data_IF_221475669759
#
_entry.id   IF_221475669759
#
_cell.length_a   1.000
_cell.length_b   1.000
_cell.length_c   1.000
_cell.angle_alpha   90.00
_cell.angle_beta   90.00
_cell.angle_gamma   90.00
#
_symmetry.space_group_name_H-M   'P 1'
#
loop_
_entity.id
_entity.type
_entity.pdbx_description
1 polymer ?
#
# COMPACT_ATOMS: atom_id res chain seq x y z
N UNK A 1 -3.41 -30.89 -9.03
CA UNK A 1 -3.88 -29.80 -8.36
C UNK A 1 -5.37 -29.70 -8.28
N UNK A 2 -6.17 -29.57 -9.16
CA UNK A 2 -7.59 -29.33 -9.93
C UNK A 2 -8.51 -30.65 -9.17
N UNK A 3 -8.42 -32.07 -8.80
CA UNK A 3 -8.70 -32.89 -8.47
C UNK A 3 -8.87 -33.03 -7.15
N UNK A 4 -7.40 -32.54 -6.46
CA UNK A 4 -7.05 -32.55 -5.24
C UNK A 4 -8.13 -31.41 -4.23
N UNK A 5 -8.43 -30.77 -5.16
CA UNK A 5 -9.05 -28.83 -4.81
C UNK A 5 -10.47 -29.68 -5.08
N UNK A 6 -10.87 -30.44 -5.98
CA UNK A 6 -12.61 -31.05 -6.13
C UNK A 6 -12.57 -31.83 -4.71
N UNK A 7 -11.87 -32.57 -4.68
CA UNK A 7 -11.99 -33.72 -3.54
C UNK A 7 -11.98 -32.69 -1.88
N UNK A 8 -11.00 -31.63 -1.93
CA UNK A 8 -11.37 -31.19 -0.72
C UNK A 8 -12.95 -30.54 -0.55
N UNK A 9 -13.12 -29.61 -1.59
CA UNK A 9 -14.73 -28.98 -1.77
C UNK A 9 -15.47 -29.93 -1.43
N UNK A 10 -15.40 -31.45 -2.28
CA UNK A 10 -16.96 -32.27 -2.30
C UNK A 10 -16.60 -32.55 -0.29
N UNK A 11 -15.54 -32.96 0.20
CA UNK A 11 -15.74 -33.30 1.40
C UNK A 11 -16.57 -31.61 2.31
N UNK A 12 -15.89 -30.49 1.76
CA UNK A 12 -16.48 -29.96 2.73
C UNK A 12 -17.58 -29.30 2.43
N UNK A 13 -18.09 -29.96 1.24
CA UNK A 13 -19.66 -28.94 0.65
C UNK A 13 -20.43 -30.86 1.60
N UNK A 14 -20.18 -31.91 1.97
CA UNK A 14 -21.02 -32.84 2.49
C UNK A 14 -20.95 -32.52 3.93
N UNK A 15 -19.60 -32.25 4.52
CA UNK A 15 -19.65 -32.13 5.78
C UNK A 15 -20.54 -30.89 6.61
N UNK A 16 -21.23 -30.27 5.69
CA UNK A 16 -21.85 -28.61 5.80
C UNK A 16 -23.20 -29.29 5.58
N UNK A 17 -23.52 -29.84 4.72
CA UNK A 17 -24.94 -30.30 4.51
C UNK A 17 -25.37 -31.42 5.61
N UNK A 18 -24.43 -32.64 5.97
CA UNK A 18 -23.99 -33.16 6.90
C UNK A 18 -24.51 -32.35 8.49
N UNK A 19 -24.04 -31.70 8.77
CA UNK A 19 -24.08 -30.44 9.77
C UNK A 19 -25.46 -29.47 9.72
N UNK A 20 -25.71 -29.14 8.64
CA UNK A 20 -26.99 -28.44 9.22
C UNK A 20 -28.41 -27.95 8.15
N UNK A 21 -28.14 -29.47 7.04
CA UNK A 21 -28.96 -29.63 6.32
C UNK A 21 -28.68 -28.81 4.78
N UNK A 22 -28.39 -28.03 4.93
CA UNK A 22 -27.68 -27.35 3.48
C UNK A 22 -26.46 -26.55 3.26
N UNK A 23 -25.95 -26.31 2.37
CA UNK A 23 -24.95 -25.77 2.23
C UNK A 23 -24.36 -24.70 0.87
N UNK A 24 -24.03 -23.61 1.68
CA UNK A 24 -23.88 -22.36 0.29
C UNK A 24 -22.62 -22.67 0.18
N UNK A 25 -22.46 -22.09 -1.45
CA UNK A 25 -21.16 -22.47 -2.28
C UNK A 25 -20.75 -21.32 -3.45
N UNK A 26 -19.55 -20.57 -3.55
CA UNK A 26 -19.55 -19.96 -4.63
C UNK A 26 -18.67 -20.51 -5.84
N UNK A 27 -18.75 -20.35 -7.00
CA UNK A 27 -18.36 -21.02 -8.40
C UNK A 27 -17.52 -19.81 -8.88
N UNK A 28 -16.32 -19.88 -8.89
CA UNK A 28 -15.22 -19.44 -10.12
C UNK A 28 -15.44 -19.75 -11.35
N UNK A 29 -15.31 -18.56 -12.46
CA UNK A 29 -15.52 -19.14 -13.74
C UNK A 29 -14.58 -18.62 -13.94
N UNK A 30 -13.51 -19.81 -15.23
CA UNK A 30 -12.04 -19.43 -16.34
C UNK A 30 -11.71 -20.87 -16.31
N UNK A 31 -10.83 -20.76 -17.83
CA UNK A 31 -10.50 -21.77 -18.27
C UNK A 31 -9.25 -22.79 -17.07
N UNK A 32 -9.21 -22.10 -16.19
CA UNK A 32 -8.16 -22.92 -15.52
C UNK A 32 -8.89 -23.89 -14.33
N UNK A 33 -10.22 -23.48 -13.96
CA UNK A 33 -11.68 -24.45 -13.81
C UNK A 33 -12.17 -25.61 -14.11
N UNK A 34 -11.83 -25.40 -15.14
CA UNK A 34 -12.65 -26.37 -16.43
C UNK A 34 -12.52 -28.22 -15.56
N UNK A 35 -11.09 -28.50 -15.10
CA UNK A 35 -10.83 -30.16 -14.56
C UNK A 35 -11.34 -29.99 -13.41
N UNK A 36 -11.37 -28.96 -12.74
CA UNK A 36 -11.47 -28.86 -11.21
C UNK A 36 -13.29 -29.08 -11.35
N UNK A 37 -14.30 -28.12 -11.97
CA UNK A 37 -15.62 -28.25 -11.94
C UNK A 37 -16.06 -29.74 -12.67
N UNK A 38 -15.02 -30.15 -13.65
CA UNK A 38 -15.35 -31.65 -14.01
C UNK A 38 -15.31 -32.45 -12.67
N UNK A 39 -14.48 -32.50 -12.16
CA UNK A 39 -13.94 -33.73 -11.14
C UNK A 39 -14.77 -33.36 -10.00
N UNK A 40 -15.44 -32.31 -9.44
CA UNK A 40 -16.48 -31.87 -8.49
C UNK A 40 -17.65 -31.93 -8.36
N UNK A 41 -18.14 -31.95 -10.04
CA UNK A 41 -19.80 -32.52 -10.21
C UNK A 41 -19.77 -33.90 -10.87
N UNK A 42 -18.50 -34.69 -11.25
CA UNK A 42 -18.77 -36.24 -10.84
C UNK A 42 -19.06 -36.98 -9.67
N UNK A 43 -18.46 -35.97 -8.84
CA UNK A 43 -19.38 -36.48 -7.41
C UNK A 43 -20.37 -36.75 -7.13
N UNK A 44 -21.07 -38.14 -6.58
CA UNK A 44 -22.60 -37.96 -6.71
C UNK A 44 -22.61 -38.62 -4.95
N UNK A 45 -22.14 -38.12 -4.11
CA UNK A 45 -22.18 -38.37 -2.96
C UNK A 45 -22.73 -36.87 -2.08
N UNK A 46 -22.31 -35.76 -2.91
CA UNK A 46 -23.06 -34.48 -2.70
C UNK A 46 -24.77 -34.53 -3.02
N UNK A 47 -25.19 -33.97 -1.69
CA UNK A 47 -26.77 -33.47 -2.42
C UNK A 47 -26.84 -32.29 -2.85
N UNK A 48 -26.86 -32.02 -3.84
CA UNK A 48 -26.95 -30.50 -4.72
C UNK A 48 -28.15 -30.07 -4.26
N UNK A 49 -29.47 -30.88 -4.28
CA UNK A 49 -30.78 -30.17 -4.33
C UNK A 49 -30.73 -29.31 -3.16
N UNK A 50 -29.74 -29.77 -1.48
CA UNK A 50 -29.82 -28.88 -0.65
C UNK A 50 -28.95 -28.07 -0.63
N UNK A 51 -28.73 -27.41 -1.66
CA UNK A 51 -27.02 -26.67 -2.11
C UNK A 51 -27.75 -25.24 -2.73
N UNK A 52 -27.41 -23.90 -1.74
CA UNK A 52 -27.37 -22.71 -2.53
C UNK A 52 -26.47 -22.07 -3.36
N UNK A 53 -26.39 -21.90 -4.38
CA UNK A 53 -25.24 -21.68 -5.47
C UNK A 53 -25.17 -20.09 -5.62
N UNK A 54 -23.76 -19.61 -5.41
CA UNK A 54 -23.71 -17.95 -5.91
C UNK A 54 -23.19 -18.28 -6.77
N UNK A 55 -23.77 -17.26 -8.25
CA UNK A 55 -23.20 -16.88 -9.30
C UNK A 55 -22.12 -15.91 -9.48
N UNK A 56 -21.01 -15.27 -9.73
CA UNK A 56 -20.15 -13.85 -9.48
C UNK A 56 -20.66 -13.46 -11.13
N UNK A 57 -20.43 -12.20 -11.18
CA UNK A 57 -20.77 -11.24 -12.37
C UNK A 57 -20.55 -11.72 -13.79
N UNK A 58 -21.70 -10.72 -14.48
CA UNK A 58 -21.40 -11.46 -15.80
C UNK A 58 -21.16 -10.05 -16.71
N UNK A 59 -20.49 -9.72 -18.09
CA UNK A 59 -20.05 -8.99 -18.94
C UNK A 59 -21.33 -8.49 -19.38
N UNK A 60 -22.08 -7.21 -18.79
CA UNK A 60 -22.56 -6.17 -19.43
C UNK A 60 -22.99 -6.47 -21.00
N UNK A 61 -23.79 -6.41 -21.93
CA UNK A 61 -24.48 -6.45 -23.19
C UNK A 61 -23.77 -7.99 -24.00
N UNK A 62 -23.38 -8.56 -23.30
CA UNK A 62 -22.90 -10.31 -23.81
C UNK A 62 -24.13 -11.07 -24.07
N UNK A 63 -24.68 -11.70 -25.03
CA UNK A 63 -25.82 -12.58 -25.04
C UNK A 63 -25.35 -13.55 -24.64
N UNK A 64 -25.97 -14.58 -24.12
CA UNK A 64 -26.06 -15.78 -22.93
C UNK A 64 -25.34 -17.05 -24.07
N UNK A 65 -25.92 -16.77 -25.49
CA UNK A 65 -25.31 -17.70 -26.48
C UNK A 65 -24.16 -17.54 -26.84
N UNK A 66 -23.32 -16.52 -26.34
CA UNK A 66 -22.25 -15.97 -26.43
C UNK A 66 -20.97 -16.76 -26.07
N UNK A 67 -20.15 -17.58 -26.69
CA UNK A 67 -18.36 -18.06 -26.18
C UNK A 67 -18.16 -17.25 -25.02
N UNK A 68 -18.43 -16.53 -24.85
CA UNK A 68 -17.43 -15.55 -23.52
C UNK A 68 -18.70 -15.79 -22.16
N UNK A 69 -19.80 -15.85 -22.29
CA UNK A 69 -20.97 -15.65 -21.50
C UNK A 69 -20.49 -16.67 -20.33
N UNK A 70 -20.34 -16.22 -19.26
CA UNK A 70 -20.15 -16.46 -17.94
C UNK A 70 -21.37 -17.39 -17.76
N UNK A 71 -22.46 -17.33 -17.97
CA UNK A 71 -23.89 -17.94 -17.54
C UNK A 71 -23.96 -19.06 -18.31
N UNK A 72 -23.32 -18.93 -20.12
CA UNK A 72 -23.33 -20.09 -20.24
C UNK A 72 -22.34 -21.12 -20.31
N UNK A 73 -20.98 -21.12 -19.61
CA UNK A 73 -20.01 -21.30 -18.93
C UNK A 73 -20.54 -22.06 -17.79
N UNK A 74 -21.31 -21.79 -16.83
CA UNK A 74 -21.74 -22.64 -15.55
C UNK A 74 -22.61 -23.08 -15.64
N UNK A 75 -23.63 -22.91 -16.49
CA UNK A 75 -24.71 -23.91 -17.05
C UNK A 75 -24.29 -24.85 -17.65
N UNK A 76 -23.40 -25.29 -18.93
CA UNK A 76 -23.27 -26.42 -19.40
C UNK A 76 -21.97 -27.00 -18.21
N UNK A 77 -21.41 -26.19 -17.11
CA UNK A 77 -20.18 -27.05 -16.84
C UNK A 77 -20.77 -27.42 -15.15
N UNK A 78 -21.98 -26.68 -14.24
CA UNK A 78 -22.21 -27.28 -13.32
C UNK A 78 -24.00 -27.49 -13.03
N UNK A 79 -24.68 -26.49 -13.68
CA UNK A 79 -26.41 -26.38 -13.83
C UNK A 79 -26.99 -27.71 -14.30
N UNK A 80 -26.77 -27.88 -15.36
CA UNK A 80 -27.19 -28.63 -15.87
C UNK A 80 -26.98 -30.16 -15.99
N UNK A 81 -25.57 -30.33 -15.27
CA UNK A 81 -24.88 -31.68 -14.64
C UNK A 81 -25.53 -31.76 -13.40
N UNK A 82 -25.25 -31.10 -12.50
CA UNK A 82 -25.75 -31.12 -10.84
C UNK A 82 -27.14 -30.61 -10.66
N UNK A 83 -27.89 -29.67 -11.12
CA UNK A 83 -28.88 -29.25 -10.74
C UNK A 83 -29.00 -28.94 -9.23
N UNK A 84 -28.20 -27.52 -8.82
CA UNK A 84 -28.16 -27.42 -7.81
C UNK A 84 -29.70 -26.63 -7.13
N UNK A 85 -30.23 -27.10 -5.75
CA UNK A 85 -31.16 -26.86 -5.26
C UNK A 85 -31.88 -25.26 -5.59
N UNK A 86 -31.54 -23.96 -5.03
CA UNK A 86 -31.19 -22.74 -5.22
C UNK A 86 -30.34 -21.98 -5.55
N UNK A 87 -30.01 -21.41 -6.69
CA UNK A 87 -29.27 -20.11 -7.45
C UNK A 87 -29.43 -18.96 -7.30
N UNK A 88 -28.46 -18.29 -6.39
CA UNK A 88 -28.91 -17.01 -5.80
C UNK A 88 -27.42 -16.27 -6.90
N UNK A 89 -27.96 -14.86 -7.12
CA UNK A 89 -26.96 -13.80 -7.32
C UNK A 89 -26.57 -12.83 -6.30
N UNK A 90 -25.33 -13.08 -6.27
CA UNK A 90 -24.54 -12.45 -5.17
C UNK A 90 -23.13 -10.95 -6.00
N UNK A 91 -24.17 -9.70 -5.40
CA UNK A 91 -23.02 -8.68 -5.97
C UNK A 91 -21.75 -8.16 -4.74
N UNK A 92 -20.40 -8.77 -4.94
CA UNK A 92 -19.59 -9.39 -4.31
C UNK A 92 -18.63 -7.90 -4.65
N UNK A 93 -18.24 -6.96 -3.32
CA UNK A 93 -16.88 -6.21 -3.64
C UNK A 93 -15.91 -6.96 -3.48
N UNK A 94 -15.09 -7.01 -4.30
CA UNK A 94 -13.60 -8.11 -3.96
C UNK A 94 -12.69 -7.07 -3.72
N UNK A 95 -12.05 -6.59 -2.66
CA UNK A 95 -10.88 -6.33 -1.91
C UNK A 95 -9.79 -6.70 -2.84
N UNK A 96 -8.41 -5.48 -2.63
CA UNK A 96 -7.58 -5.91 -3.96
C UNK A 96 -6.50 -7.20 -3.72
N UNK A 97 -6.80 -7.81 -2.33
CA UNK A 97 -6.09 -8.66 -1.93
C UNK A 97 -6.98 -10.12 -2.41
N UNK A 98 -7.71 -10.30 -2.88
CA UNK A 98 -8.97 -10.92 -2.81
C UNK A 98 -9.93 -11.36 -2.01
N UNK A 99 -9.42 -10.27 -0.79
CA UNK A 99 -10.30 -10.31 0.10
C UNK A 99 -12.08 -10.39 -0.14
N UNK A 100 -12.92 -11.04 0.56
CA UNK A 100 -14.21 -10.60 0.68
C UNK A 100 -14.79 -10.07 1.41
N UNK A 101 -15.08 -8.69 1.73
CA UNK A 101 -15.42 -8.00 2.67
C UNK A 101 -16.81 -8.58 3.46
N UNK A 102 -16.61 -9.87 4.87
CA UNK A 102 -17.51 -10.02 5.27
C UNK A 102 -18.08 -8.42 6.67
N UNK A 103 -19.34 -8.70 7.02
CA UNK A 103 -19.60 -7.94 7.68
C UNK A 103 -18.87 -8.10 9.20
N UNK A 104 -18.40 -6.54 9.41
CA UNK A 104 -17.19 -6.94 10.27
C UNK A 104 -17.73 -7.36 11.85
N UNK A 105 -16.70 -7.52 12.52
CA UNK A 105 -17.32 -7.54 13.91
C UNK A 105 -17.36 -6.20 14.97
N UNK A 106 -18.57 -6.23 15.33
CA UNK A 106 -19.81 -7.00 15.56
C UNK A 106 -20.86 -6.57 14.09
N UNK A 107 -20.85 -8.41 13.32
CA UNK A 107 -21.41 -8.34 11.93
C UNK A 107 -22.91 -8.23 12.61
N UNK A 108 -23.62 -7.03 12.62
CA UNK A 108 -25.50 -6.95 12.53
C UNK A 108 -25.96 -8.19 11.38
N UNK A 109 -26.08 -9.34 12.22
CA UNK A 109 -27.25 -10.28 10.86
C UNK A 109 -28.48 -9.99 10.76
N UNK A 110 -28.96 -9.38 11.24
CA UNK A 110 -30.62 -8.83 11.64
C UNK A 110 -31.15 -7.33 10.41
N UNK A 111 -29.93 -7.13 9.94
CA UNK A 111 -30.14 -5.76 9.57
C UNK A 111 -30.91 -5.44 8.52
N UNK A 112 -31.72 -5.00 7.71
CA UNK A 112 -32.80 -4.68 6.18
C UNK A 112 -32.30 -3.67 5.49
N UNK A 113 -31.17 -3.05 6.31
CA UNK A 113 -30.49 -1.51 5.30
C UNK A 113 -30.13 -2.34 4.34
N UNK A 114 -29.87 -1.32 3.01
CA UNK A 114 -29.62 -2.15 1.63
C UNK A 114 -27.06 -1.73 2.19
N UNK A 115 -26.98 -0.92 3.02
CA UNK A 115 -25.83 -1.18 3.10
C UNK A 115 -25.87 -0.31 4.65
N UNK A 116 -24.73 -1.11 5.22
CA UNK A 116 -24.20 -0.34 6.77
C UNK A 116 -23.31 0.40 6.90
N UNK A 117 -23.10 1.31 7.16
CA UNK A 117 -21.86 2.18 8.11
C UNK A 117 -20.94 1.38 9.02
N UNK A 118 -19.99 1.01 8.79
CA UNK A 118 -18.95 0.23 10.07
C UNK A 118 -17.62 1.12 9.98
N UNK A 119 -17.66 1.08 10.86
CA UNK A 119 -15.63 1.99 11.23
C UNK A 119 -15.40 0.19 11.80
N UNK A 120 -13.88 0.82 10.85
CA UNK A 120 -13.17 -0.90 11.03
C UNK A 120 -12.79 -0.52 11.66
N UNK A 121 -12.11 -1.43 12.74
CA UNK A 121 -11.28 -2.03 13.72
C UNK A 121 -9.94 -2.30 12.91
N UNK A 122 -9.10 -1.71 14.20
CA UNK A 122 -7.83 -1.31 13.79
C UNK A 122 -7.11 -2.82 13.44
N UNK A 123 -7.11 -3.70 13.78
CA UNK A 123 -6.66 -4.82 13.16
C UNK A 123 -7.00 -5.15 11.61
N UNK A 124 -8.15 -5.35 11.38
CA UNK A 124 -8.85 -4.89 10.06
C UNK A 124 -8.15 -4.00 9.12
N UNK A 125 -8.17 -2.45 9.30
CA UNK A 125 -7.11 -1.62 9.05
C UNK A 125 -5.56 -2.04 8.41
N UNK A 126 -5.13 -2.42 9.50
CA UNK A 126 -3.58 -3.04 9.11
C UNK A 126 -3.90 -4.85 8.43
N UNK A 127 -4.51 -5.29 8.29
CA UNK A 127 -4.71 -6.35 7.30
C UNK A 127 -4.94 -6.29 5.83
N UNK A 128 -5.12 -4.64 5.37
CA UNK A 128 -5.46 -4.30 4.34
C UNK A 128 -4.56 -3.41 3.95
N UNK A 129 -3.24 -2.98 4.17
CA UNK A 129 -2.36 -2.79 3.80
C UNK A 129 -1.28 -3.62 3.20
N UNK A 130 -0.99 -3.47 2.18
CA UNK A 130 0.04 -4.51 1.37
C UNK A 130 1.10 -4.79 1.78
N UNK A 131 1.37 -5.93 2.51
CA UNK A 131 2.86 -6.85 3.46
C UNK A 131 3.97 -6.51 1.99
N UNK A 132 3.84 -4.99 1.28
CA UNK A 132 5.11 -4.75 0.35
C UNK A 132 6.34 -4.92 1.17
N UNK A 133 7.19 -5.88 0.54
CA UNK A 133 8.43 -6.12 1.94
C UNK A 133 9.48 -5.05 1.84
N UNK A 134 9.10 -4.55 0.23
CA UNK A 134 10.03 -3.09 -0.14
C UNK A 134 9.76 -1.90 0.35
N UNK A 135 8.70 -1.91 1.48
CA UNK A 135 8.00 -0.82 2.22
C UNK A 135 8.68 -1.46 3.59
N UNK A 136 9.92 -0.06 4.02
CA UNK A 136 11.16 -0.22 4.62
C UNK A 136 10.22 0.78 6.27
N UNK A 137 9.83 1.71 6.17
CA UNK A 137 9.05 2.38 6.74
C UNK A 137 8.39 3.10 6.45
N UNK A 138 7.12 2.76 7.68
CA UNK A 138 5.71 3.70 7.30
C UNK A 138 5.35 4.46 8.53
N UNK A 139 5.84 6.09 8.65
CA UNK A 139 5.61 6.75 10.09
C UNK A 139 4.20 7.61 9.62
N UNK A 140 2.87 7.09 10.31
CA UNK A 140 1.80 7.85 9.52
C UNK A 140 1.80 9.20 10.35
N UNK A 141 2.43 9.61 11.83
CA UNK A 141 2.11 10.32 12.95
C UNK A 141 0.77 10.85 13.08
N UNK A 142 0.04 9.78 13.19
CA UNK A 142 -1.29 9.27 14.05
C UNK A 142 -1.78 9.40 15.62
N UNK A 143 -0.33 9.07 16.17
CA UNK A 143 -0.54 8.72 17.29
C UNK A 143 -1.33 10.06 18.33
N UNK A 144 -1.06 11.22 17.70
CA UNK A 144 -1.41 12.62 18.29
C UNK A 144 -1.06 12.70 20.09
N UNK A 145 -0.20 11.75 20.84
CA UNK A 145 0.13 12.38 21.61
C UNK A 145 1.35 11.11 22.15
N UNK A 146 2.00 11.14 23.31
CA UNK A 146 3.40 10.17 23.57
C UNK A 146 4.57 10.99 23.01
N UNK A 147 5.19 10.01 22.99
CA UNK A 147 6.90 9.70 22.54
C UNK A 147 7.22 8.97 21.74
N UNK A 148 6.20 7.71 21.57
CA UNK A 148 6.29 6.08 20.83
C UNK A 148 5.41 6.90 18.99
N UNK A 149 6.66 6.12 18.36
CA UNK A 149 5.48 6.53 16.72
C UNK A 149 5.94 4.70 16.51
N UNK A 150 4.87 4.47 15.88
CA UNK A 150 4.72 3.06 14.96
C UNK A 150 4.72 3.14 14.14
N UNK A 151 5.87 1.91 13.76
CA UNK A 151 6.09 1.84 12.13
C UNK A 151 5.43 0.77 11.44
N UNK A 152 4.23 0.92 10.61
CA UNK A 152 3.39 1.06 9.91
C UNK A 152 3.61 -0.14 9.13
N UNK A 153 5.21 -0.34 8.49
CA UNK A 153 5.52 -1.09 7.26
C UNK A 153 5.46 -2.61 8.00
N UNK A 154 5.80 -4.02 7.38
CA UNK A 154 6.60 -5.24 8.06
C UNK A 154 8.02 -5.44 8.58
N UNK A 155 8.48 -4.17 9.05
CA UNK A 155 9.60 -3.92 9.12
C UNK A 155 9.65 -3.72 10.68
N UNK A 156 9.29 -3.15 11.34
CA UNK A 156 8.61 -2.72 12.76
C UNK A 156 9.77 -1.61 13.10
N UNK A 157 10.65 -0.99 12.46
CA UNK A 157 10.98 0.48 12.88
C UNK A 157 11.01 1.13 13.26
N UNK A 158 10.27 0.85 14.55
CA UNK A 158 9.17 1.84 15.55
C UNK A 158 10.47 2.86 15.67
N UNK A 159 9.22 4.34 15.77
CA UNK A 159 10.59 5.59 16.40
C UNK A 159 9.91 6.49 17.78
N UNK A 160 11.09 7.14 17.80
CA UNK A 160 10.68 7.64 19.42
C UNK A 160 10.90 9.48 18.93
N UNK A 161 9.72 9.61 19.10
CA UNK A 161 10.25 11.24 19.04
C UNK A 161 11.13 11.58 20.63
N UNK A 162 12.31 12.63 20.34
CA UNK A 162 13.06 13.17 21.20
C UNK A 162 13.05 14.64 21.13
N UNK A 163 12.77 15.82 21.91
CA UNK A 163 13.00 16.96 22.69
C UNK A 163 11.35 17.19 22.21
N UNK A 164 11.34 18.45 22.35
CA UNK A 164 10.01 19.09 21.95
C UNK A 164 9.43 19.41 20.94
N UNK A 165 8.64 18.53 20.55
CA UNK A 165 7.53 18.68 19.21
C UNK A 165 6.13 19.03 19.29
N UNK A 166 5.23 19.45 18.64
CA UNK A 166 3.48 19.77 19.28
C UNK A 166 2.81 18.70 18.07
N UNK A 167 1.72 17.83 18.62
CA UNK A 167 0.88 16.73 18.12
C UNK A 167 0.36 17.94 17.46
N UNK A 168 -0.20 18.02 16.11
CA UNK A 168 -1.20 19.05 15.24
C UNK A 168 -2.24 18.23 14.09
N UNK A 169 -3.04 19.05 14.28
CA UNK A 169 -4.02 18.66 12.98
C UNK A 169 -3.28 18.16 11.20
N UNK A 170 -3.26 17.19 10.98
CA UNK A 170 -1.98 17.06 9.65
C UNK A 170 -2.49 16.99 8.53
N UNK A 171 -2.10 16.55 7.30
CA UNK A 171 -2.33 16.45 6.43
C UNK A 171 -3.43 15.65 6.06
N UNK A 172 -3.53 14.37 6.73
CA UNK A 172 -4.68 13.63 7.15
C UNK A 172 -4.37 12.94 8.82
N UNK A 173 -5.71 13.30 9.57
CA UNK A 173 -5.36 13.03 11.19
C UNK A 173 -4.28 13.90 11.71
N UNK A 174 -3.57 13.63 12.24
CA UNK A 174 -2.93 13.86 12.83
C UNK A 174 -1.15 14.27 12.25
N UNK A 175 -0.30 15.33 12.73
CA UNK A 175 0.87 15.37 12.32
C UNK A 175 1.89 16.08 13.51
N UNK A 176 3.40 15.86 12.91
CA UNK A 176 3.77 16.39 14.09
C UNK A 176 4.60 17.46 13.26
N UNK A 177 4.98 18.80 14.44
CA UNK A 177 4.99 20.14 13.88
C UNK A 177 6.91 20.23 15.01
N UNK A 178 7.32 20.33 14.33
CA UNK A 178 8.71 21.29 14.18
C UNK A 178 8.82 22.42 14.80
N UNK A 179 9.20 23.15 15.94
CA UNK A 179 9.27 24.31 15.66
C UNK A 179 11.08 24.67 16.15
N UNK A 180 11.65 23.75 15.11
CA UNK A 180 13.04 24.10 15.45
C UNK A 180 13.65 23.15 16.66
N UNK A 181 13.09 22.49 17.24
CA UNK A 181 12.74 21.69 18.09
C UNK A 181 12.20 20.32 18.17
N UNK A 182 12.44 19.46 19.17
CA UNK A 182 12.54 18.19 18.40
C UNK A 182 12.91 17.45 17.75
N UNK A 183 12.96 15.93 17.41
CA UNK A 183 13.27 14.98 16.30
C UNK A 183 12.55 13.80 16.13
N UNK A 184 12.18 13.34 15.53
CA UNK A 184 11.60 11.63 15.67
C UNK A 184 13.16 10.82 15.05
N UNK A 185 13.22 10.05 16.00
CA UNK A 185 14.43 8.51 15.81
C UNK A 185 13.57 7.38 15.52
N UNK A 186 13.88 7.02 14.46
CA UNK A 186 14.12 5.62 13.83
C UNK A 186 15.31 4.89 14.10
N UNK A 187 15.43 3.96 14.42
CA UNK A 187 16.66 2.38 13.39
C UNK A 187 17.45 2.63 12.26
N UNK A 188 18.42 2.84 12.02
CA UNK A 188 19.00 2.27 10.95
C UNK A 188 18.61 1.64 9.68
N UNK A 189 18.43 1.90 8.86
CA UNK A 189 17.67 1.21 7.54
C UNK A 189 18.96 1.29 6.32
N UNK A 190 18.82 0.50 5.56
CA UNK A 190 20.05 0.11 4.61
C UNK A 190 19.44 0.44 3.52
N UNK A 191 20.13 1.45 3.59
CA UNK A 191 19.84 2.11 1.67
C UNK A 191 21.37 2.13 0.90
N UNK A 192 22.20 1.82 1.62
CA UNK A 192 24.05 1.91 1.01
C UNK A 192 23.26 0.93 -0.46
N UNK A 193 24.07 1.35 -1.32
CA UNK A 193 24.01 1.23 -2.84
C UNK A 193 23.14 0.83 -3.53
N UNK A 194 21.71 0.86 -2.90
CA UNK A 194 20.08 0.44 -3.44
C UNK A 194 19.76 1.73 -4.11
N UNK A 195 18.80 1.31 -5.00
CA UNK A 195 17.73 2.16 -5.60
C UNK A 195 16.53 2.15 -4.43
N UNK A 196 16.37 3.40 -4.21
CA UNK A 196 15.25 3.12 -2.69
C UNK A 196 14.30 4.57 -3.28
N UNK A 197 13.35 5.03 -2.34
CA UNK A 197 12.37 6.33 -2.73
C UNK A 197 12.06 6.54 -1.39
N UNK A 198 12.27 8.01 -1.21
CA UNK A 198 11.46 8.41 0.51
C UNK A 198 10.58 9.19 0.03
N UNK A 199 9.26 9.54 0.46
CA UNK A 199 7.85 10.47 0.63
C UNK A 199 7.55 10.72 2.16
N UNK A 200 7.33 11.91 1.82
CA UNK A 200 6.30 12.43 2.84
C UNK A 200 5.66 13.92 2.85
N UNK A 201 4.66 13.86 3.42
CA UNK A 201 4.26 15.21 3.53
C UNK A 201 4.79 16.78 4.30
N UNK A 202 5.08 17.84 3.55
CA UNK A 202 5.48 18.59 4.64
C UNK A 202 4.65 19.88 4.32
N UNK A 203 4.73 20.55 5.41
CA UNK A 203 4.24 22.10 5.58
C UNK A 203 5.46 23.19 5.94
N UNK A 204 6.48 23.27 5.51
CA UNK A 204 7.56 24.58 5.87
C UNK A 204 6.92 25.57 6.46
N UNK A 205 7.08 25.97 7.70
CA UNK A 205 7.57 27.79 7.84
C UNK A 205 8.12 28.52 6.94
N UNK A 206 8.98 28.25 6.40
CA UNK A 206 10.75 28.87 5.75
C UNK A 206 11.25 30.11 6.29
N UNK A 207 11.31 29.57 7.61
CA UNK A 207 11.28 30.55 8.41
C UNK A 207 12.62 30.00 9.66
N UNK A 208 13.28 30.88 10.36
CA UNK A 208 14.51 30.06 11.18
C UNK A 208 15.61 29.73 10.71
N UNK A 209 16.44 28.59 10.78
CA UNK A 209 17.45 28.37 10.23
C UNK A 209 17.61 27.83 8.61
N UNK A 210 18.47 28.45 7.86
CA UNK A 210 18.45 28.27 6.24
C UNK A 210 18.56 27.01 6.06
N UNK A 211 19.23 25.70 6.41
CA UNK A 211 19.21 24.37 6.13
C UNK A 211 18.70 23.72 6.75
N UNK A 212 17.35 23.24 6.55
CA UNK A 212 16.39 22.75 7.65
C UNK A 212 16.51 21.14 6.98
N UNK A 213 16.58 19.89 8.17
CA UNK A 213 16.60 18.64 7.42
C UNK A 213 15.00 18.14 7.76
N UNK A 214 14.77 17.39 6.86
CA UNK A 214 13.10 16.68 6.99
C UNK A 214 13.57 15.51 7.35
N UNK A 215 14.76 14.86 6.39
CA UNK A 215 15.12 13.21 6.98
C UNK A 215 16.72 13.59 6.13
N UNK A 216 17.55 12.25 7.40
CA UNK A 216 19.00 12.18 7.35
C UNK A 216 18.61 10.81 7.81
N UNK A 217 20.35 10.40 7.42
CA UNK A 217 20.74 9.10 7.91
C UNK A 217 22.28 9.89 7.76
N UNK A 218 23.06 9.57 8.85
CA UNK A 218 24.24 10.35 9.08
C UNK A 218 25.21 9.21 9.47
N UNK A 219 26.54 9.02 8.85
CA UNK A 219 27.42 7.73 9.33
C UNK A 219 28.64 8.97 10.08
N UNK A 220 28.88 9.97 9.19
CA UNK A 220 29.80 10.82 9.18
C UNK A 220 30.06 11.79 7.85
N UNK A 221 30.52 13.01 8.13
CA UNK A 221 30.29 14.45 7.73
C UNK A 221 31.44 13.82 5.88
N UNK A 222 31.30 13.37 5.72
CA UNK A 222 31.75 12.89 4.21
C UNK A 222 31.31 12.26 3.23
N UNK A 223 31.35 12.37 1.94
CA UNK A 223 31.11 12.43 0.70
C UNK A 223 30.83 10.67 0.45
N UNK A 224 29.04 11.10 0.12
CA UNK A 224 28.21 10.26 -0.04
C UNK A 224 28.09 9.48 1.02
N UNK A 225 28.28 9.88 2.26
CA UNK A 225 28.04 8.90 3.66
C UNK A 225 27.24 9.60 4.74
N UNK A 226 26.84 10.91 4.28
CA UNK A 226 25.63 11.48 4.86
C UNK A 226 24.14 11.99 4.00
N UNK A 227 23.21 10.89 3.85
CA UNK A 227 22.00 11.16 3.35
C UNK A 227 21.35 12.02 3.99
N UNK A 228 20.69 13.17 3.29
CA UNK A 228 20.09 14.71 3.93
C UNK A 228 19.28 15.10 2.62
N UNK A 229 17.93 15.52 3.26
CA UNK A 229 16.69 16.24 2.63
C UNK A 229 16.64 17.22 3.30
N UNK A 230 16.58 18.17 2.56
CA UNK A 230 16.49 19.79 3.15
C UNK A 230 16.13 20.43 2.43
N UNK A 231 15.10 21.40 3.36
CA UNK A 231 14.33 22.84 2.82
C UNK A 231 14.75 24.18 3.23
N UNK A 232 15.26 24.82 2.43
CA UNK A 232 15.96 26.18 2.52
C UNK A 232 14.58 27.11 3.02
N UNK A 233 15.04 28.44 3.28
CA UNK A 233 14.13 29.32 3.36
C UNK A 233 13.38 30.07 2.18
N UNK A 234 14.45 29.78 1.10
CA UNK A 234 14.12 30.96 0.02
C UNK A 234 12.99 28.98 -0.96
N UNK A 235 12.60 27.88 -0.10
CA UNK A 235 11.69 27.47 -0.97
C UNK A 235 12.74 26.32 -2.12
N UNK A 236 13.94 26.43 -1.64
CA UNK A 236 14.51 25.32 -2.39
C UNK A 236 14.69 23.89 -1.63
N UNK A 237 14.17 22.97 -2.54
CA UNK A 237 14.40 21.42 -1.75
C UNK A 237 15.45 20.52 -2.44
N UNK A 238 16.32 20.19 -1.56
CA UNK A 238 17.77 19.40 -1.73
C UNK A 238 17.13 17.61 -1.52
N UNK A 239 18.25 17.42 -2.41
CA UNK A 239 18.39 15.82 -1.77
C UNK A 239 20.09 16.24 -2.14
N UNK A 240 20.63 14.85 -0.81
CA UNK A 240 22.06 14.54 -1.16
C UNK A 240 22.82 13.72 -0.34
N UNK A 241 23.76 13.31 -0.36
CA UNK A 241 24.67 12.42 0.30
C UNK A 241 25.94 13.24 1.21
N UNK A 242 26.01 14.12 0.84
CA UNK A 242 27.09 15.28 1.26
C UNK A 242 28.07 14.85 0.31
N UNK A 243 27.77 16.47 -0.47
CA UNK A 243 28.67 17.09 -1.31
C UNK A 243 28.43 16.56 -2.84
N UNK A 244 27.26 15.78 -2.90
CA UNK A 244 26.82 15.21 -4.13
C UNK A 244 25.27 14.98 -3.72
N UNK A 245 24.81 16.40 -4.52
CA UNK A 245 23.74 17.05 -4.08
C UNK A 245 22.47 17.57 -5.41
N UNK A 246 21.14 17.59 -5.23
CA UNK A 246 20.62 18.04 -6.31
C UNK A 246 19.27 18.53 -5.64
N UNK A 247 19.15 19.64 -6.20
CA UNK A 247 18.44 21.00 -5.87
C UNK A 247 17.17 21.35 -6.78
N UNK A 248 15.74 21.41 -6.35
CA UNK A 248 14.85 22.12 -6.44
C UNK A 248 14.82 23.28 -6.64
N UNK A 249 15.16 24.39 -7.27
CA UNK A 249 15.65 25.46 -6.37
C UNK A 249 13.80 26.45 -6.48
N UNK A 250 13.36 27.11 -5.44
CA UNK A 250 12.19 27.21 -5.03
C UNK A 250 10.94 26.93 -5.31
N UNK A 251 11.00 25.21 -5.03
CA UNK A 251 10.18 24.22 -4.97
C UNK A 251 8.79 24.20 -4.29
N UNK A 252 8.83 24.38 -3.03
CA UNK A 252 7.52 24.66 -1.98
C UNK A 252 7.93 26.06 -1.69
N UNK A 253 6.26 26.31 -1.03
CA UNK A 253 6.09 27.42 -0.40
C UNK A 253 5.60 27.39 1.20
N UNK A 254 5.84 28.72 1.90
CA UNK A 254 5.79 28.89 3.27
C UNK A 254 4.41 28.27 3.81
N UNK A 255 4.01 27.38 4.79
CA UNK A 255 2.65 27.73 5.46
C UNK A 255 1.85 26.33 4.52
N UNK A 256 2.12 26.15 3.40
CA UNK A 256 1.58 25.29 2.45
C UNK A 256 1.83 23.83 2.35
N UNK A 257 1.23 22.48 2.39
CA UNK A 257 1.43 21.83 2.25
C UNK A 257 1.96 21.56 0.88
N UNK A 258 2.71 20.27 1.01
CA UNK A 258 3.20 20.09 -0.01
C UNK A 258 4.03 18.39 -0.16
N UNK A 259 3.86 17.36 -1.23
CA UNK A 259 3.70 16.14 -0.76
C UNK A 259 5.46 16.06 -1.89
N UNK A 260 6.62 15.66 -0.82
CA UNK A 260 7.91 15.75 -1.45
C UNK A 260 8.42 14.29 -1.80
N UNK A 261 9.31 14.04 -2.78
CA UNK A 261 9.66 12.68 -3.22
C UNK A 261 10.64 12.52 -3.41
N UNK A 262 11.93 12.66 -2.86
CA UNK A 262 13.47 11.56 -3.34
C UNK A 262 13.21 10.67 -4.16
N UNK A 263 14.01 10.25 -4.94
CA UNK A 263 13.81 8.79 -5.41
C UNK A 263 15.25 9.13 -6.75
N UNK A 264 15.35 7.66 -6.21
CA UNK A 264 16.94 7.22 -6.49
C UNK A 264 17.25 5.82 -7.36
N UNK A 265 17.10 5.96 -8.45
CA UNK A 265 17.60 5.27 -8.98
C UNK A 265 18.81 4.73 -9.17
N UNK A 266 19.56 3.68 -9.06
CA UNK A 266 20.89 3.70 -9.03
C UNK A 266 21.14 2.52 -10.77
N UNK A 267 20.72 1.75 -10.61
CA UNK A 267 20.60 1.13 -12.12
C UNK A 267 20.32 1.73 -13.80
N UNK A 268 19.18 2.47 -13.43
CA UNK A 268 18.75 3.91 -14.26
C UNK A 268 20.20 4.44 -14.03
N UNK A 269 20.31 4.74 -13.01
CA UNK A 269 21.41 5.96 -12.96
C UNK A 269 20.95 6.95 -12.76
N UNK A 270 19.65 7.36 -12.28
CA UNK A 270 19.05 8.48 -12.38
C UNK A 270 18.90 8.80 -10.60
N UNK A 271 18.77 10.12 -10.16
CA UNK A 271 17.83 10.73 -9.11
C UNK A 271 17.05 11.88 -9.53
N UNK A 272 16.05 12.01 -8.72
CA UNK A 272 14.93 13.09 -8.79
C UNK A 272 14.24 13.42 -7.56
N UNK A 273 13.81 14.89 -7.77
CA UNK A 273 13.65 15.39 -6.79
C UNK A 273 11.24 15.54 -7.39
N UNK A 274 10.28 15.06 -6.94
CA UNK A 274 9.36 15.09 -7.09
C UNK A 274 8.57 16.50 -6.22
N UNK A 275 7.72 17.33 -5.88
CA UNK A 275 6.99 18.16 -5.38
C UNK A 275 5.47 17.96 -6.46
N UNK A 276 4.26 17.72 -5.08
CA UNK A 276 2.74 16.84 -5.51
C UNK A 276 2.66 16.14 -6.87
N UNK A 277 4.00 15.05 -6.95
CA UNK A 277 3.74 14.34 -7.58
C UNK A 277 4.30 14.43 -9.08
N UNK A 278 4.96 16.03 -9.23
CA UNK A 278 5.56 16.37 -10.90
C UNK A 278 6.91 16.17 -10.64
N UNK A 279 7.43 15.44 -11.06
CA UNK A 279 9.17 15.42 -11.81
C UNK A 279 9.45 16.87 -11.48
N UNK A 280 10.24 17.45 -10.49
CA UNK A 280 10.66 19.02 -10.65
C UNK A 280 12.17 19.26 -11.43
N UNK A 281 13.16 17.92 -11.13
CA UNK A 281 14.12 18.33 -11.02
C UNK A 281 15.07 16.69 -11.33
N UNK A 282 15.43 16.24 -12.57
CA UNK A 282 16.15 15.09 -12.59
C UNK A 282 17.85 15.05 -12.87
N UNK A 283 18.72 14.35 -12.22
CA UNK A 283 19.84 14.23 -12.96
C UNK A 283 20.75 12.94 -13.35
N UNK A 284 19.81 12.82 -14.22
CA UNK A 284 20.20 11.69 -15.14
C UNK A 284 21.20 11.04 -16.08
N UNK A 285 21.49 10.02 -15.95
CA UNK A 285 22.79 9.51 -16.45
C UNK A 285 24.30 9.56 -15.46
N UNK A 286 23.89 9.91 -14.66
CA UNK A 286 25.29 10.20 -13.08
C UNK A 286 25.88 9.03 -12.88
N UNK A 287 26.95 8.87 -13.22
CA UNK A 287 27.98 8.15 -12.58
C UNK A 287 27.97 8.48 -11.03
N UNK A 288 28.17 7.07 -9.65
CA UNK A 288 28.33 7.58 -8.79
C UNK A 288 27.72 8.59 -7.83
N UNK A 289 26.41 7.94 -7.99
CA UNK A 289 25.18 7.92 -7.63
C UNK A 289 24.60 7.46 -6.09
N UNK A 290 25.03 6.57 -5.74
CA UNK A 290 25.39 5.40 -4.94
C UNK A 290 25.17 6.49 -3.46
N UNK A 291 24.48 6.24 -2.20
CA UNK A 291 24.35 6.56 -1.29
C UNK A 291 25.54 5.17 -0.41
N UNK A 292 26.39 6.01 0.38
CA UNK A 292 27.59 4.83 0.60
C UNK A 292 27.14 4.48 2.19
N UNK A 293 26.43 5.38 2.98
CA UNK A 293 26.49 5.57 4.79
C UNK A 293 26.09 4.09 4.94
N UNK A 294 26.98 3.16 5.96
CA UNK A 294 25.93 1.99 6.35
C UNK A 294 26.08 2.03 7.92
N UNK A 295 25.80 3.37 8.31
CA UNK A 295 25.35 3.74 9.99
C UNK A 295 24.55 4.87 10.01
N UNK A 296 23.97 5.43 10.89
CA UNK A 296 23.62 6.41 11.66
C UNK A 296 22.05 6.20 11.68
N UNK A 297 21.23 6.43 12.89
CA UNK A 297 20.26 6.42 12.49
C UNK A 297 19.19 7.80 12.08
N UNK A 298 17.75 6.69 11.61
CA UNK A 298 17.22 7.32 10.90
C UNK A 298 16.25 8.80 10.98
N UNK A 299 16.65 9.84 11.16
CA UNK A 299 16.01 11.17 11.79
C UNK A 299 15.18 11.38 10.96
N UNK A 300 14.02 12.00 11.57
CA UNK A 300 13.22 12.90 10.88
C UNK A 300 13.01 14.60 11.49
N UNK A 301 12.78 15.46 11.15
CA UNK A 301 13.05 16.72 11.43
C UNK A 301 13.86 17.77 11.66
N UNK A 302 15.36 16.52 11.57
CA UNK A 302 16.79 17.26 11.79
C UNK A 302 17.42 16.33 11.55
N UNK A 303 19.13 17.02 11.30
CA UNK A 303 20.05 16.25 11.31
C UNK A 303 21.02 16.37 12.59
N UNK A 304 20.33 15.39 13.59
CA UNK A 304 20.74 15.07 14.94
C UNK A 304 22.21 15.46 15.16
N UNK A 305 22.84 15.06 14.77
CA UNK A 305 24.37 15.59 15.34
C UNK A 305 24.52 17.64 15.05
N UNK A 306 24.15 18.21 14.41
CA UNK A 306 23.97 19.20 14.47
C UNK A 306 22.89 20.35 14.42
N UNK A 307 22.88 21.59 14.68
CA UNK A 307 21.91 22.81 15.02
C UNK A 307 20.59 22.78 13.63
N UNK A 308 20.74 21.77 12.61
CA UNK A 308 19.89 22.09 11.48
C UNK A 308 19.21 21.42 11.60
N UNK A 309 17.69 21.84 12.17
CA UNK A 309 16.55 21.47 12.22
C UNK A 309 15.17 21.95 11.65
N UNK A 310 14.49 21.35 11.40
CA UNK A 310 12.83 21.60 10.86
C UNK A 310 12.44 22.93 11.19
N UNK A 311 11.59 23.56 10.29
CA UNK A 311 10.35 24.67 11.05
C UNK A 311 9.46 24.31 10.04
N UNK A 312 7.96 23.58 10.87
CA UNK A 312 7.39 23.19 9.91
C UNK A 312 6.42 22.16 10.62
N UNK A 313 5.93 21.39 10.00
CA UNK A 313 4.65 20.26 10.14
C UNK A 313 5.31 18.96 9.22
N UNK A 314 5.43 18.02 9.43
CA UNK A 314 5.78 16.60 8.75
C UNK A 314 4.86 15.49 8.88
N UNK A 315 4.31 14.79 8.00
CA UNK A 315 3.26 13.50 8.05
C UNK A 315 3.92 12.88 6.75
N UNK A 316 2.86 11.54 7.25
CA UNK A 316 2.90 10.48 5.97
C UNK A 316 4.66 10.22 5.63
N UNK A 317 5.57 10.01 6.43
CA UNK A 317 7.08 9.40 6.21
C UNK A 317 6.78 8.25 6.03
N UNK A 318 6.78 7.75 4.26
CA UNK A 318 7.47 6.63 4.13
C UNK A 318 9.10 5.96 3.31
N UNK A 319 9.71 5.09 3.79
CA UNK A 319 10.98 4.64 2.77
C UNK A 319 10.81 3.03 2.31
N UNK A 320 10.78 3.26 0.73
CA UNK A 320 10.80 1.97 0.11
C UNK A 320 12.14 1.27 -0.34
N UNK A 321 12.60 0.51 -0.42
CA UNK A 321 13.82 -0.62 -1.08
C UNK A 321 13.56 -0.44 -2.61
N UNK A 322 12.83 0.23 -3.53
CA UNK A 322 12.99 0.72 -4.35
C UNK A 322 12.77 1.98 -5.15
N UNK A 323 13.40 2.03 -6.38
CA UNK A 323 12.67 3.33 -7.33
C UNK A 323 11.07 3.13 -7.60
N UNK A 324 10.04 4.50 -7.11
CA UNK A 324 8.67 4.24 -7.31
C UNK A 324 8.51 3.85 -8.65
N UNK A 325 7.29 3.65 -8.87
CA UNK A 325 6.32 4.29 -10.56
C UNK A 325 5.82 5.56 -9.95
N UNK A 326 5.75 6.28 -11.28
CA UNK A 326 4.68 7.96 -10.96
C UNK A 326 3.64 7.68 -10.66
N UNK A 327 2.89 6.31 -10.51
CA UNK A 327 1.72 5.90 -9.88
C UNK A 327 1.41 5.55 -8.66
N UNK A 328 2.24 4.74 -8.55
CA UNK A 328 3.05 4.82 -6.63
C UNK A 328 3.01 6.13 -5.95
N UNK A 329 3.82 6.93 -6.85
CA UNK A 329 4.41 8.19 -6.27
C UNK A 329 2.69 8.92 -6.02
N UNK A 330 1.97 9.34 -7.09
CA UNK A 330 0.53 9.86 -7.07
C UNK A 330 0.13 9.15 -5.51
N UNK A 331 -0.10 7.82 -5.58
CA UNK A 331 -0.48 6.87 -4.36
C UNK A 331 -0.25 7.21 -2.89
N UNK A 332 1.66 7.61 -3.12
CA UNK A 332 1.67 8.12 -1.89
C UNK A 332 0.96 8.76 -1.29
N UNK A 333 0.32 10.30 -2.28
CA UNK A 333 0.07 11.89 -1.57
C UNK A 333 -1.51 11.42 -1.26
N UNK A 334 -2.26 10.15 -1.74
CA UNK A 334 -3.28 9.99 -0.90
C UNK A 334 -3.34 9.54 0.82
N UNK A 335 -4.06 9.21 1.16
CA UNK A 335 -4.03 8.65 2.71
C UNK A 335 -3.68 7.55 2.70
N UNK A 336 -2.83 6.84 2.60
CA UNK A 336 -2.09 5.80 3.01
C UNK A 336 -2.94 4.80 3.65
N UNK A 337 -3.16 5.43 5.63
CA UNK A 337 -4.52 4.78 5.55
C UNK A 337 -5.94 4.70 5.41
N UNK A 338 -6.11 5.42 4.39
CA UNK A 338 -7.76 5.33 4.02
C UNK A 338 -7.16 4.38 2.65
N UNK A 339 -6.81 4.14 1.99
CA UNK A 339 -5.88 3.48 1.11
C UNK A 339 -5.42 1.85 1.56
N UNK A 340 -5.71 1.68 2.38
CA UNK A 340 -5.61 0.05 2.69
C UNK A 340 -6.24 -1.00 1.35
N UNK A 341 -6.59 -0.08 0.36
CA UNK A 341 -7.10 -0.34 -0.71
C UNK A 341 -6.35 -0.07 -2.23
N UNK A 342 -4.88 -0.28 -2.49
CA UNK A 342 -4.47 0.18 -3.81
C UNK A 342 -4.74 -0.42 -4.89
N UNK A 343 -5.23 0.00 -6.17
CA UNK A 343 -5.13 -0.14 -7.13
C UNK A 343 -3.96 -0.75 -7.99
N UNK A 344 -2.78 -1.13 -8.13
CA UNK A 344 -1.12 -1.38 -8.80
C UNK A 344 -2.11 -2.90 -8.73
N UNK A 345 -2.47 -3.56 -8.27
CA UNK A 345 -2.74 -5.01 -8.29
C UNK A 345 -3.75 -5.71 -8.50
N UNK A 346 -4.58 -4.75 -9.66
CA UNK A 346 -5.62 -4.92 -10.56
C UNK A 346 -5.55 -6.18 -10.92
N UNK A 347 -6.38 -7.37 -10.91
CA UNK A 347 -6.39 -8.37 -11.86
C UNK A 347 -6.42 -8.45 -13.54
N UNK A 348 -7.14 -7.07 -13.76
CA UNK A 348 -6.60 -6.91 -15.17
C UNK A 348 -5.28 -6.59 -15.49
N UNK A 349 -4.22 -5.78 -15.06
CA UNK A 349 -3.50 -5.23 -15.32
C UNK A 349 -1.82 -7.23 -15.30
N UNK A 350 -2.43 -7.49 -14.38
CA UNK A 350 -1.41 -8.87 -14.29
C UNK A 350 -2.32 -9.80 -15.36
N UNK A 351 -3.21 -9.86 -15.55
CA UNK A 351 -3.72 -10.56 -16.80
C UNK A 351 -3.34 -9.98 -17.75
N UNK A 352 -3.47 -8.53 -18.48
CA UNK A 352 -2.19 -7.77 -19.56
C UNK A 352 -1.15 -8.35 -19.47
N UNK A 353 -0.34 -8.58 -18.33
CA UNK A 353 1.14 -8.45 -18.61
C UNK A 353 1.49 -10.03 -18.76
N UNK A 354 0.46 -11.14 -18.37
CA UNK A 354 0.47 -13.00 -18.74
C UNK A 354 0.49 -12.76 -20.05
N UNK A 355 -0.80 -12.13 -20.54
CA UNK A 355 -0.81 -12.43 -21.91
C UNK A 355 -0.14 -11.94 -23.03
N UNK A 356 1.03 -11.08 -22.83
CA UNK A 356 1.92 -10.15 -23.38
C UNK A 356 3.17 -11.30 -23.58
N UNK A 357 3.42 -12.28 -22.33
CA UNK A 357 3.75 -13.78 -23.03
C UNK A 357 3.54 -14.77 -23.46
N UNK A 358 3.17 -15.05 -24.33
CA UNK A 358 2.83 -15.60 -25.36
C UNK A 358 2.60 -15.12 -27.14
#
# INVERSE_FOLDING_TARGET
>A
MSEAAAHLASRKLREALDANGRASFIVATGASQFDFLAALTADKTIDWDNTTMFHLDEYIGIPETHPASFRKYLRERLVDIVHPGTIDVAFVGIGENGHLAFNDPPADFETEDPYILVELDEACRLQQIPKDKELLLYLSLNEGKGDKIEDLSPQGNDAELVGDADWVDGKFEKALEFAQAGEVKAPYIELNEKSFTVTMWVKPALSGGDQQCVFTQTQVNAVNTSLHYRIYNNGTVRMGFYGNDLDAPAAVDADEWAHITFWLDVKGKSRKIYIDGKDTVEDAGKAGIEYLGTAGDTMIGSWGATGQKFNGVIDEVTVWDRALSEDDIKQSMEDLNAFAVDPADKLATTWASVKAWH
#
